data_IF_133589739950
#
_entry.id   IF_133589739950
#
_cell.length_a   1.000
_cell.length_b   1.000
_cell.length_c   1.000
_cell.angle_alpha   90.00
_cell.angle_beta   90.00
_cell.angle_gamma   90.00
#
_symmetry.space_group_name_H-M   'P 1'
#
loop_
_entity.id
_entity.type
_entity.pdbx_description
1 polymer ?
#
# COMPACT_ATOMS: atom_id res chain seq x y z
N UNK A 1 9.86 -9.54 13.21
CA UNK A 1 9.28 -8.29 12.90
C UNK A 1 7.69 -8.94 14.02
N UNK A 2 7.27 -7.87 14.17
CA UNK A 2 5.48 -7.84 15.00
C UNK A 2 4.31 -7.88 13.38
N UNK A 3 3.68 -9.14 13.55
CA UNK A 3 2.88 -9.27 12.10
C UNK A 3 1.21 -9.10 12.87
N UNK A 4 0.34 -9.09 11.92
CA UNK A 4 -0.88 -9.51 11.97
C UNK A 4 -1.07 -11.39 11.99
N UNK A 5 -1.81 -11.52 12.87
CA UNK A 5 -2.69 -13.15 13.02
C UNK A 5 -3.81 -12.95 13.00
N UNK A 6 -4.42 -13.38 12.50
CA UNK A 6 -6.30 -13.57 12.28
C UNK A 6 -7.02 -11.93 12.74
N UNK A 7 -6.33 -10.91 12.08
CA UNK A 7 -6.73 -9.37 12.38
C UNK A 7 -6.21 -9.20 13.67
N UNK A 8 -5.22 -9.67 14.59
CA UNK A 8 -4.78 -8.87 15.90
C UNK A 8 -3.73 -9.15 15.48
N UNK A 9 -2.88 -7.77 15.94
CA UNK A 9 -1.74 -7.35 15.88
C UNK A 9 -0.33 -8.06 17.11
N UNK A 10 0.21 -8.78 16.74
CA UNK A 10 0.94 -9.93 17.54
C UNK A 10 2.46 -8.90 17.87
N UNK A 11 2.83 -8.38 18.72
CA UNK A 11 4.42 -8.60 19.50
C UNK A 11 5.10 -9.09 19.39
N UNK A 12 6.22 -8.66 18.73
CA UNK A 12 7.58 -9.93 19.32
C UNK A 12 8.03 -10.47 18.51
N UNK A 13 9.66 -11.22 18.22
CA UNK A 13 10.08 -11.75 16.70
C UNK A 13 9.26 -13.10 16.49
N UNK A 14 8.40 -13.12 15.87
CA UNK A 14 7.93 -14.24 14.92
C UNK A 14 8.08 -14.60 13.39
N UNK A 15 9.61 -13.62 13.12
CA UNK A 15 11.01 -14.10 12.14
C UNK A 15 11.40 -15.07 12.28
N UNK A 16 11.54 -15.57 13.09
CA UNK A 16 12.48 -17.25 13.99
C UNK A 16 11.34 -18.26 12.31
N UNK A 17 10.31 -17.68 11.93
CA UNK A 17 9.67 -18.86 11.29
C UNK A 17 10.28 -18.81 9.58
N UNK A 18 11.15 -17.23 9.63
CA UNK A 18 11.26 -17.61 8.17
C UNK A 18 12.63 -17.96 7.25
N UNK A 19 13.46 -18.24 8.58
CA UNK A 19 14.76 -18.83 8.37
C UNK A 19 14.12 -20.59 8.16
N UNK A 20 13.78 -21.39 7.43
CA UNK A 20 14.32 -22.33 7.05
C UNK A 20 15.08 -22.88 6.49
N UNK A 21 16.21 -23.46 6.90
CA UNK A 21 17.13 -24.23 6.37
C UNK A 21 18.26 -22.92 5.44
N UNK A 22 18.17 -21.69 6.41
CA UNK A 22 19.24 -20.94 5.96
C UNK A 22 18.98 -20.07 5.09
N UNK A 23 18.02 -20.61 4.25
CA UNK A 23 17.64 -19.66 3.37
C UNK A 23 15.90 -18.66 3.55
N UNK A 24 15.95 -16.90 3.42
CA UNK A 24 14.86 -16.27 3.64
C UNK A 24 13.79 -16.72 2.67
N UNK A 25 12.67 -17.36 3.23
CA UNK A 25 11.40 -16.81 2.63
C UNK A 25 10.63 -15.59 2.70
N UNK A 26 10.55 -15.01 1.57
CA UNK A 26 9.76 -14.13 1.59
C UNK A 26 8.40 -14.68 1.37
N UNK A 27 7.06 -14.41 1.93
CA UNK A 27 5.67 -14.55 1.47
C UNK A 27 5.84 -13.60 0.88
N UNK A 28 4.45 -13.73 -0.63
CA UNK A 28 4.18 -13.08 -1.47
C UNK A 28 3.19 -12.12 -0.37
N UNK A 29 3.48 -10.86 -1.17
CA UNK A 29 1.83 -10.08 -1.12
C UNK A 29 0.72 -10.32 -1.78
N UNK A 30 -0.79 -9.93 -0.70
CA UNK A 30 -1.76 -10.54 -0.98
C UNK A 30 -2.81 -9.81 -1.82
N UNK A 31 -2.60 -8.75 -1.49
CA UNK A 31 -3.72 -7.34 -2.33
C UNK A 31 -2.62 -6.94 -3.78
N UNK A 32 -3.89 -7.60 -4.64
CA UNK A 32 -2.88 -7.27 -6.50
C UNK A 32 -4.05 -7.25 -7.18
N UNK A 33 -5.07 -6.58 -6.44
CA UNK A 33 -5.86 -5.73 -7.49
C UNK A 33 -4.95 -4.48 -8.33
N UNK A 34 -6.06 -3.80 -9.62
CA UNK A 34 -5.21 -3.12 -10.35
C UNK A 34 -6.03 -2.04 -9.99
N UNK A 35 -5.47 -0.63 -10.72
CA UNK A 35 -6.70 0.39 -11.29
C UNK A 35 -5.96 0.43 -12.88
N UNK A 36 -6.87 0.28 -13.18
CA UNK A 36 -7.42 0.66 -15.20
C UNK A 36 -7.97 2.27 -15.31
N UNK A 37 -7.59 2.58 -16.11
CA UNK A 37 -8.32 3.54 -16.40
C UNK A 37 -9.68 3.93 -16.15
N UNK A 38 -10.34 2.67 -17.10
CA UNK A 38 -12.05 2.42 -17.10
C UNK A 38 -12.63 1.33 -16.30
N UNK A 39 -11.50 0.93 -15.13
CA UNK A 39 -11.79 -0.21 -14.35
C UNK A 39 -12.36 -1.69 -14.76
N UNK A 40 -12.07 -1.72 -16.27
CA UNK A 40 -11.47 -3.08 -16.91
C UNK A 40 -10.57 -4.13 -16.03
N UNK A 41 -10.82 -5.67 -16.11
CA UNK A 41 -9.49 -6.42 -15.58
C UNK A 41 -8.59 -5.50 -16.15
N UNK A 42 -7.39 -5.94 -15.19
CA UNK A 42 -6.01 -5.76 -14.99
C UNK A 42 -5.40 -6.52 -16.22
N UNK A 43 -3.75 -6.13 -17.18
CA UNK A 43 -3.47 -6.89 -17.40
C UNK A 43 -3.41 -8.61 -17.35
N UNK A 44 -3.49 -9.41 -16.13
CA UNK A 44 -2.95 -10.51 -15.94
C UNK A 44 -4.37 -11.14 -15.61
N UNK A 45 -5.65 -10.20 -15.64
CA UNK A 45 -7.06 -10.55 -15.31
C UNK A 45 -7.46 -10.18 -13.89
N UNK A 46 -6.36 -9.46 -13.30
CA UNK A 46 -6.96 -9.02 -11.93
C UNK A 46 -7.95 -8.03 -11.44
N UNK A 47 -9.04 -8.16 -10.67
CA UNK A 47 -9.87 -6.77 -10.27
C UNK A 47 -9.53 -5.57 -10.30
N UNK A 48 -10.15 -4.90 -11.36
CA UNK A 48 -9.78 -3.26 -11.57
C UNK A 48 -10.83 -2.13 -11.08
N UNK A 49 -9.79 -1.30 -10.68
CA UNK A 49 -10.53 -0.56 -9.80
C UNK A 49 -10.43 0.92 -11.09
N UNK A 50 -11.65 1.94 -11.32
CA UNK A 50 -11.24 3.20 -12.59
C UNK A 50 -10.35 3.79 -11.50
N UNK A 51 -9.37 4.67 -12.51
CA UNK A 51 -8.35 5.48 -12.49
C UNK A 51 -9.23 6.84 -12.16
N UNK A 52 -9.43 7.31 -10.95
CA UNK A 52 -10.14 8.76 -10.80
C UNK A 52 -8.97 9.73 -9.97
N UNK A 53 -8.97 10.84 -10.07
CA UNK A 53 -8.26 11.70 -9.44
C UNK A 53 -8.54 11.69 -7.91
N UNK A 54 -7.80 12.06 -6.99
CA UNK A 54 -8.31 12.28 -5.58
C UNK A 54 -8.81 10.92 -5.01
N UNK A 55 -9.06 9.67 -5.97
CA UNK A 55 -9.68 9.05 -4.91
C UNK A 55 -8.46 7.62 -4.23
N UNK A 56 -7.53 7.98 -4.92
CA UNK A 56 -6.35 6.82 -4.35
C UNK A 56 -4.90 7.48 -3.41
N UNK A 57 -4.94 7.20 -2.47
CA UNK A 57 -3.87 7.28 -1.72
C UNK A 57 -2.19 6.32 -1.32
N UNK A 58 -1.27 6.55 -1.33
CA UNK A 58 -0.09 6.06 -1.34
C UNK A 58 0.31 6.07 0.56
N UNK A 59 0.07 4.94 1.10
CA UNK A 59 0.68 4.98 2.38
C UNK A 59 2.23 4.68 2.27
N UNK A 60 3.21 5.05 2.89
CA UNK A 60 4.41 5.11 2.82
C UNK A 60 5.33 5.38 4.04
N UNK A 61 6.31 4.76 3.93
CA UNK A 61 7.56 5.15 4.87
C UNK A 61 8.64 5.47 3.88
N UNK A 62 9.73 6.29 4.46
CA UNK A 62 10.50 7.09 3.72
C UNK A 62 12.11 6.44 4.03
N UNK A 63 11.80 5.47 5.09
CA UNK A 63 12.87 4.55 5.56
C UNK A 63 12.86 3.32 4.70
N UNK A 64 11.71 2.69 3.95
CA UNK A 64 11.51 1.93 2.79
C UNK A 64 11.81 1.94 1.47
N UNK A 65 12.72 1.22 1.08
CA UNK A 65 13.32 1.66 -0.29
C UNK A 65 12.43 1.41 -1.33
N UNK A 66 11.67 0.65 -1.30
CA UNK A 66 10.28 -0.09 -1.90
C UNK A 66 9.06 0.87 -1.92
N UNK A 67 8.82 1.48 -1.01
CA UNK A 67 8.17 2.72 -0.64
C UNK A 67 9.16 3.65 -1.05
N UNK A 68 9.71 4.37 -1.32
CA UNK A 68 10.29 5.30 -2.19
C UNK A 68 9.97 5.44 -3.63
N UNK A 69 10.88 4.05 -4.45
CA UNK A 69 10.13 3.90 -5.30
C UNK A 69 8.63 4.72 -6.02
N UNK A 70 7.80 3.76 -5.40
CA UNK A 70 6.49 4.65 -5.88
C UNK A 70 6.42 6.04 -5.17
N UNK A 71 6.62 6.87 -4.92
CA UNK A 71 6.87 8.14 -4.61
C UNK A 71 7.53 8.50 -6.01
N UNK A 72 9.11 7.83 -6.50
CA UNK A 72 9.31 8.92 -7.32
C UNK A 72 8.39 8.43 -8.86
N UNK A 73 7.90 7.37 -8.80
CA UNK A 73 6.82 7.56 -10.04
C UNK A 73 5.62 8.48 -10.30
N UNK A 74 5.04 8.38 -8.78
CA UNK A 74 3.99 9.33 -8.57
C UNK A 74 4.57 11.19 -8.70
N UNK A 75 5.60 11.05 -8.08
CA UNK A 75 6.22 12.69 -8.50
C UNK A 75 6.79 13.15 -9.91
N UNK A 76 7.69 12.08 -10.24
CA UNK A 76 7.74 11.89 -12.00
C UNK A 76 6.79 11.91 -13.42
N UNK A 77 5.58 11.23 -12.77
CA UNK A 77 4.10 11.17 -13.28
C UNK A 77 3.32 12.60 -13.38
N UNK A 78 3.84 13.73 -12.31
CA UNK A 78 3.04 14.72 -11.70
C UNK A 78 1.83 14.24 -11.04
N UNK A 79 1.50 13.38 -10.21
CA UNK A 79 0.65 12.63 -10.16
C UNK A 79 0.22 13.28 -8.91
N UNK A 80 1.30 14.34 -8.09
CA UNK A 80 1.07 14.67 -6.54
C UNK A 80 -0.50 15.36 -6.23
N UNK A 81 -1.37 16.10 -7.07
CA UNK A 81 -2.54 16.50 -7.04
C UNK A 81 -3.65 15.60 -7.34
N UNK A 82 -3.17 14.37 -7.42
CA UNK A 82 -4.11 13.36 -8.45
C UNK A 82 -4.41 11.93 -7.19
N UNK A 83 -3.12 11.42 -6.97
CA UNK A 83 -2.73 10.20 -6.17
C UNK A 83 -2.25 10.68 -4.88
N UNK A 84 -3.02 10.99 -3.68
CA UNK A 84 -2.82 11.30 -2.40
C UNK A 84 -1.41 10.44 -1.55
N UNK A 85 -0.65 10.93 -0.91
CA UNK A 85 0.29 10.67 0.13
C UNK A 85 0.10 10.85 1.72
N UNK A 86 0.54 9.81 2.23
CA UNK A 86 0.78 9.68 3.45
C UNK A 86 1.71 9.41 4.10
N UNK A 87 2.75 9.74 5.00
CA UNK A 87 4.00 8.98 5.53
C UNK A 87 3.89 8.49 6.93
N UNK A 88 4.49 7.52 7.15
CA UNK A 88 4.61 7.03 8.29
C UNK A 88 5.90 7.54 9.19
N UNK A 89 5.44 7.23 10.44
CA UNK A 89 7.14 7.72 11.05
C UNK A 89 8.09 6.57 10.42
N UNK A 90 9.45 6.96 10.24
CA UNK A 90 9.82 6.52 9.80
C UNK A 90 10.56 5.27 10.95
N UNK A 91 10.46 5.00 12.24
CA UNK A 91 11.11 4.05 13.42
C UNK A 91 10.03 2.79 13.12
N UNK A 92 10.45 1.98 12.75
CA UNK A 92 9.64 0.76 13.08
C UNK A 92 9.65 0.13 14.04
N UNK A 93 9.07 0.40 15.11
CA UNK A 93 8.73 -0.37 16.66
C UNK A 93 8.32 -1.37 16.51
N UNK A 94 7.63 -1.87 18.12
CA UNK A 94 7.06 -2.83 18.07
C UNK A 94 5.51 -3.17 17.68
N UNK A 95 4.86 -1.54 17.41
CA UNK A 95 3.34 -1.34 16.84
C UNK A 95 3.56 -1.49 15.22
N UNK A 96 4.36 -1.57 14.82
CA UNK A 96 4.89 -1.94 13.19
C UNK A 96 5.07 -0.43 12.81
N UNK A 97 4.73 0.20 11.45
CA UNK A 97 4.61 1.51 11.28
C UNK A 97 3.38 2.34 11.65
N UNK A 98 3.98 3.62 12.13
CA UNK A 98 2.68 4.35 13.05
C UNK A 98 2.62 5.92 12.36
N UNK A 99 1.74 6.45 12.41
CA UNK A 99 1.31 7.75 12.12
C UNK A 99 1.74 8.66 13.75
N UNK A 100 2.64 9.75 13.38
CA UNK A 100 2.87 10.76 14.83
C UNK A 100 1.18 11.53 15.07
N UNK A 101 0.47 11.43 14.16
CA UNK A 101 -0.89 12.33 14.11
C UNK A 101 -2.12 10.98 13.35
N UNK A 102 -3.57 10.79 14.47
CA UNK A 102 -4.16 10.25 13.80
C UNK A 102 -4.06 10.51 11.63
N UNK A 103 -4.06 9.91 10.89
CA UNK A 103 -4.57 9.73 9.61
C UNK A 103 -5.77 9.87 8.74
N UNK A 104 -6.47 10.69 7.80
CA UNK A 104 -7.50 10.04 7.46
C UNK A 104 -7.22 8.60 6.45
N UNK A 105 -8.39 7.19 6.77
CA UNK A 105 -8.23 6.74 5.77
C UNK A 105 -9.28 6.29 4.91
N UNK A 106 -10.83 7.33 4.89
CA UNK A 106 -11.65 7.40 3.92
C UNK A 106 -12.60 7.19 5.08
N UNK A 107 -13.90 7.39 3.99
CA UNK A 107 -14.90 8.00 5.03
C UNK A 107 -15.75 6.66 5.82
N UNK A 108 -15.39 5.29 5.41
CA UNK A 108 -15.53 4.21 5.41
C UNK A 108 -14.63 3.77 6.78
N UNK A 109 -13.43 3.90 7.11
CA UNK A 109 -12.68 3.45 8.05
C UNK A 109 -12.50 4.65 9.52
N UNK A 110 -12.27 6.31 8.84
CA UNK A 110 -12.38 6.84 9.36
C UNK A 110 -10.49 6.94 9.73
N UNK A 111 -10.01 7.73 10.63
CA UNK A 111 -8.86 8.35 11.23
C UNK A 111 -8.42 6.88 11.85
N UNK A 112 -7.12 6.45 11.30
CA UNK A 112 -5.99 5.38 11.80
C UNK A 112 -4.75 6.04 12.68
N UNK A 113 -4.19 5.19 13.32
CA UNK A 113 -3.15 6.07 13.97
C UNK A 113 -1.60 4.71 14.03
N UNK A 114 -2.26 3.44 12.98
CA UNK A 114 -1.49 2.47 12.82
C UNK A 114 -1.69 1.53 11.19
N UNK A 115 -0.26 1.31 11.01
CA UNK A 115 -1.01 0.77 9.52
C UNK A 115 -1.27 -0.39 9.24
N UNK A 116 -1.10 -1.40 9.91
CA UNK A 116 -1.68 -2.64 10.18
C UNK A 116 -3.14 -2.18 10.36
N UNK A 117 -3.94 -1.54 10.81
CA UNK A 117 -5.35 -0.46 10.71
C UNK A 117 -6.17 -1.05 9.27
N UNK A 118 -4.81 -0.62 8.37
CA UNK A 118 -5.06 -0.58 7.18
C UNK A 118 -6.01 -2.09 6.11
N UNK A 119 -4.91 -2.69 6.55
CA UNK A 119 -4.92 -4.42 6.55
C UNK A 119 -5.80 -5.25 7.22
N UNK A 120 -6.39 -4.55 8.65
CA UNK A 120 -7.80 -4.93 9.03
C UNK A 120 -8.84 -4.35 8.45
N UNK A 121 -8.93 -3.72 8.04
CA UNK A 121 -9.97 -2.81 7.26
C UNK A 121 -10.40 -3.88 6.00
N UNK A 122 -9.18 -4.07 5.60
CA UNK A 122 -9.53 -4.47 4.06
C UNK A 122 -9.77 -5.93 4.23
N UNK A 123 -9.10 -6.64 5.16
CA UNK A 123 -9.42 -8.15 5.71
C UNK A 123 -9.42 -8.46 7.27
N UNK A 124 -10.58 -8.30 8.29
CA UNK A 124 -10.64 -8.69 9.14
C UNK A 124 -9.86 -9.63 9.80
N UNK A 125 -9.78 -10.87 9.10
CA UNK A 125 -8.80 -11.88 9.64
C UNK A 125 -7.26 -12.20 8.91
N UNK A 126 -6.86 -11.01 7.78
CA UNK A 126 -5.67 -11.06 7.48
C UNK A 126 -4.47 -11.58 8.72
N UNK A 127 -3.66 -12.33 8.30
CA UNK A 127 -2.75 -13.10 9.02
C UNK A 127 -1.53 -12.83 7.73
N UNK A 128 -0.44 -12.39 8.36
CA UNK A 128 0.96 -12.07 7.63
C UNK A 128 1.47 -10.65 7.90
N UNK A 129 2.65 -10.42 6.94
CA UNK A 129 3.10 -9.10 7.42
C UNK A 129 2.44 -7.83 7.21
N UNK A 130 2.70 -6.52 7.70
CA UNK A 130 2.39 -5.68 7.35
C UNK A 130 3.15 -4.53 6.78
N UNK A 131 3.18 -4.15 5.34
CA UNK A 131 4.22 -3.57 5.00
C UNK A 131 3.94 -2.33 3.99
N UNK A 132 4.81 -1.54 3.92
CA UNK A 132 5.02 -0.28 2.63
C UNK A 132 5.30 -0.80 2.02
N UNK A 133 5.33 0.31 0.39
CA UNK A 133 3.71 1.32 0.12
C UNK A 133 2.74 0.32 0.25
N UNK A 134 1.26 1.07 0.39
CA UNK A 134 0.34 0.49 0.33
C UNK A 134 -0.30 1.26 -0.91
N UNK A 135 -0.96 0.98 -1.72
CA UNK A 135 -2.23 1.48 -2.62
C UNK A 135 -3.30 1.33 -2.36
N UNK A 136 -3.98 2.66 -1.60
CA UNK A 136 -5.09 2.60 -0.77
C UNK A 136 -6.46 3.39 -1.27
N UNK A 137 -7.75 2.70 -1.52
CA UNK A 137 -8.83 3.16 -2.11
C UNK A 137 -9.19 4.17 -0.96
N UNK A 138 -9.30 5.31 -0.87
CA UNK A 138 -10.18 5.91 0.45
C UNK A 138 -11.86 5.77 0.06
N UNK A 139 -12.44 5.62 -1.21
CA UNK A 139 -13.60 5.33 -1.34
C UNK A 139 -14.26 4.34 -0.67
N UNK A 140 -13.68 3.09 -0.85
CA UNK A 140 -13.62 1.90 -0.58
C UNK A 140 -13.44 1.43 0.68
N UNK A 141 -12.32 2.13 0.99
CA UNK A 141 -12.36 1.74 2.23
C UNK A 141 -11.36 0.40 2.80
N UNK A 142 -10.40 0.32 1.24
CA UNK A 142 -9.44 -1.04 1.35
C UNK A 142 -7.96 -0.77 0.44
N UNK A 143 -6.96 -1.95 0.13
CA UNK A 143 -6.04 -2.07 0.18
C UNK A 143 -5.85 -2.19 -1.45
N UNK A 144 -5.84 -1.44 -2.47
CA UNK A 144 -5.67 -2.11 -3.95
C UNK A 144 -4.67 -2.73 -3.92
N UNK A 145 -3.47 -2.55 -3.52
CA UNK A 145 -2.32 -3.19 -4.15
C UNK A 145 -1.22 -3.26 -3.21
N UNK A 146 -0.40 -4.02 -3.03
CA UNK A 146 0.99 -3.49 -1.55
C UNK A 146 2.11 -4.06 -2.02
N UNK A 147 1.85 -4.38 -3.19
CA UNK A 147 3.13 -4.62 -4.37
C UNK A 147 3.71 -3.57 -5.33
N UNK A 148 4.83 -3.12 -4.49
CA UNK A 148 5.84 -2.07 -5.31
C UNK A 148 5.86 -1.89 -6.85
N UNK A 149 6.34 -3.27 -7.12
CA UNK A 149 6.39 -3.05 -8.30
C UNK A 149 5.28 -3.18 -9.68
N UNK A 150 3.91 -3.40 -9.06
CA UNK A 150 2.69 -3.49 -9.43
C UNK A 150 2.44 -2.10 -9.38
N UNK A 151 2.58 -1.30 -8.17
CA UNK A 151 2.11 0.51 -7.58
C UNK A 151 2.70 0.78 -8.61
N UNK A 152 4.09 0.81 -9.15
CA UNK A 152 4.66 1.94 -10.46
C UNK A 152 4.24 1.54 -11.72
N UNK A 153 3.98 0.75 -12.19
CA UNK A 153 3.41 0.24 -13.58
C UNK A 153 2.03 0.78 -13.23
N UNK A 154 0.90 0.53 -12.88
CA UNK A 154 -0.35 1.70 -12.44
C UNK A 154 -0.03 3.07 -12.53
N UNK A 155 1.11 3.72 -11.85
CA UNK A 155 1.01 5.03 -11.66
C UNK A 155 1.83 5.26 -12.92
N UNK A 156 2.55 4.62 -13.55
CA UNK A 156 3.38 4.85 -14.89
C UNK A 156 2.16 4.95 -16.11
N UNK A 157 1.20 4.26 -15.81
CA UNK A 157 0.71 3.96 -17.11
C UNK A 157 -1.08 4.33 -16.94
N UNK A 158 -1.58 3.69 -15.71
CA UNK A 158 -2.98 3.35 -16.07
C UNK A 158 -3.37 5.17 -15.34
N UNK A 159 -2.77 6.23 -15.84
CA UNK A 159 -2.97 7.62 -14.75
C UNK A 159 -2.53 8.53 -15.89
N UNK A 160 -2.76 8.06 -17.22
CA UNK A 160 -2.29 8.80 -18.64
C UNK A 160 -3.15 10.30 -18.65
N UNK A 161 -4.38 9.98 -18.80
CA UNK A 161 -5.60 11.12 -18.54
C UNK A 161 -4.93 12.19 -17.73
N UNK A 162 -4.49 11.71 -16.41
CA UNK A 162 -4.02 12.85 -15.46
C UNK A 162 -2.45 13.52 -15.40
N UNK A 163 -1.42 12.30 -15.90
CA UNK A 163 0.06 12.32 -15.93
C UNK A 163 0.50 13.77 -17.02
N UNK A 164 1.61 14.22 -16.09
CA UNK A 164 2.50 14.88 -16.88
C UNK A 164 3.07 13.92 -17.92
N UNK A 165 2.61 14.10 -19.35
CA UNK A 165 3.15 13.24 -20.35
C UNK A 165 4.30 13.83 -21.16
N UNK A 166 5.00 14.81 -20.59
CA UNK A 166 6.18 15.40 -21.18
C UNK A 166 7.53 14.13 -20.40
N UNK A 167 7.38 13.66 -19.74
CA UNK A 167 8.15 12.41 -18.96
C UNK A 167 7.45 11.35 -19.68
N UNK A 168 8.66 10.80 -20.53
CA UNK A 168 8.39 9.50 -21.03
C UNK A 168 9.96 8.45 -20.07
#
# INVERSE_FOLDING_TARGET
MPQLVEGKWVKGDVAASEMKGGAFHREPTRFHSWITPDGRPGPDGQEALPAEAGRYRLFVSYLCPWASRTIAFRNLKGLQDIVGLTVSNPELGEDGWVYDEPVDAGARVGKIRFHHELYVASDPTYTGKVSVPVLWDMREGRIVNNESAEIIRMLDREFEAFADTSVD
#
